data_IF_214932531358
#
_entry.id   IF_214932531358
#
_cell.length_a   1.000
_cell.length_b   1.000
_cell.length_c   1.000
_cell.angle_alpha   90.00
_cell.angle_beta   90.00
_cell.angle_gamma   90.00
#
_symmetry.space_group_name_H-M   'P 1'
#
loop_
_entity.id
_entity.type
_entity.pdbx_description
1 polymer ?
#
# COMPACT_ATOMS: atom_id res chain seq x y z
N UNK A 1 11.00 -4.81 55.65
CA UNK A 1 12.34 -5.95 55.71
C UNK A 1 12.39 -6.04 54.06
N UNK A 2 13.61 -5.22 53.61
CA UNK A 2 14.29 -5.58 52.16
C UNK A 2 14.54 -6.11 51.27
N UNK A 3 13.91 -6.41 50.46
CA UNK A 3 15.03 -6.97 49.23
C UNK A 3 14.85 -6.11 48.27
N UNK A 4 16.24 -4.86 47.69
CA UNK A 4 16.64 -4.39 46.90
C UNK A 4 16.92 -5.67 45.98
N UNK A 5 17.10 -5.90 44.65
CA UNK A 5 17.12 -5.20 43.28
C UNK A 5 17.92 -5.57 42.69
N UNK A 6 18.58 -6.65 41.25
CA UNK A 6 19.38 -6.23 40.53
C UNK A 6 18.40 -6.03 39.11
N UNK A 7 18.49 -5.10 38.65
CA UNK A 7 17.49 -4.50 37.66
C UNK A 7 18.67 -4.97 36.37
N UNK A 8 18.14 -5.51 35.02
CA UNK A 8 18.64 -6.41 34.14
C UNK A 8 18.74 -4.98 32.94
N UNK A 9 19.98 -4.35 32.72
CA UNK A 9 20.03 -3.33 31.70
C UNK A 9 20.39 -3.24 30.26
N UNK A 10 19.65 -4.69 29.73
CA UNK A 10 19.47 -4.72 28.75
C UNK A 10 18.47 -4.44 27.98
N UNK A 11 17.16 -4.37 28.81
CA UNK A 11 15.55 -4.46 28.41
C UNK A 11 14.91 -3.44 29.37
N UNK A 12 15.04 -2.18 28.85
CA UNK A 12 14.41 -1.35 29.02
C UNK A 12 12.71 -1.13 28.10
N UNK A 13 12.11 -1.39 28.93
CA UNK A 13 10.54 -1.47 28.54
C UNK A 13 10.52 -0.10 27.76
N UNK A 14 10.02 -0.40 26.02
CA UNK A 14 9.33 0.49 25.82
C UNK A 14 7.91 0.27 24.89
N UNK A 15 6.82 -0.53 25.58
CA UNK A 15 5.40 -0.63 25.67
C UNK A 15 5.07 0.78 25.47
N UNK A 16 4.83 1.61 24.07
CA UNK A 16 4.28 2.75 24.03
C UNK A 16 3.43 2.29 22.48
N UNK A 17 1.97 1.67 22.25
CA UNK A 17 1.26 1.78 21.11
C UNK A 17 1.89 2.13 19.39
N UNK A 18 1.85 0.41 19.16
CA UNK A 18 1.85 0.55 17.97
C UNK A 18 0.17 0.72 17.49
N UNK A 19 -0.35 2.33 17.41
CA UNK A 19 -1.56 2.60 16.60
C UNK A 19 -1.51 1.95 15.35
N UNK A 20 -2.70 0.97 15.32
CA UNK A 20 -2.72 0.45 13.92
C UNK A 20 -2.56 1.33 12.82
N UNK A 21 -1.78 1.14 12.02
CA UNK A 21 -1.44 2.52 10.95
C UNK A 21 -2.86 1.93 9.51
N UNK A 22 -3.69 2.51 9.97
CA UNK A 22 -4.87 2.35 9.38
C UNK A 22 -4.76 3.73 8.19
N UNK A 23 -6.13 3.59 6.92
CA UNK A 23 -5.77 4.41 5.62
C UNK A 23 -7.53 5.36 6.63
N UNK A 24 -7.21 7.02 6.22
CA UNK A 24 -8.04 7.69 6.65
C UNK A 24 -9.11 7.37 5.50
N UNK A 25 -8.95 6.70 4.36
CA UNK A 25 -10.42 6.63 3.29
C UNK A 25 -11.44 6.68 3.62
N UNK A 26 -12.39 7.77 3.55
CA UNK A 26 -13.66 7.51 3.32
C UNK A 26 -14.47 6.14 2.46
N UNK A 27 -16.07 6.15 2.70
CA UNK A 27 -16.33 4.76 1.84
C UNK A 27 -16.16 4.87 0.59
N UNK A 28 -16.40 6.32 -0.45
CA UNK A 28 -16.17 6.49 -1.67
C UNK A 28 -14.72 5.98 -2.12
N UNK A 29 -13.47 6.20 -1.47
CA UNK A 29 -12.75 6.05 -2.03
C UNK A 29 -12.26 4.97 -1.98
N UNK A 30 -12.74 4.01 -1.12
CA UNK A 30 -12.63 2.40 -0.49
C UNK A 30 -13.32 1.53 -1.88
N UNK A 31 -14.99 2.40 -1.84
CA UNK A 31 -15.72 1.63 -2.96
C UNK A 31 -14.59 1.27 -4.64
N UNK A 32 -14.32 2.75 -4.87
CA UNK A 32 -14.06 3.37 -6.02
C UNK A 32 -12.63 2.39 -5.56
N UNK A 33 -11.62 2.25 -5.12
CA UNK A 33 -10.04 1.12 -5.21
C UNK A 33 -11.01 -0.08 -5.52
N UNK A 34 -11.95 -0.77 -4.76
CA UNK A 34 -12.18 -2.08 -4.59
C UNK A 34 -12.86 -2.21 -5.99
N UNK A 35 -13.56 -1.28 -6.30
CA UNK A 35 -14.33 -1.41 -7.91
C UNK A 35 -13.04 -1.70 -8.87
N UNK A 36 -12.07 -0.60 -9.04
CA UNK A 36 -11.11 -1.11 -9.97
C UNK A 36 -10.23 -2.33 -9.76
N UNK A 37 -9.62 -2.38 -8.38
CA UNK A 37 -9.72 -4.15 -8.31
C UNK A 37 -10.22 -5.38 -8.65
N UNK A 38 -11.70 -4.99 -8.35
CA UNK A 38 -12.18 -6.12 -8.79
C UNK A 38 -12.37 -6.11 -10.27
N UNK A 39 -12.16 -5.56 -11.45
CA UNK A 39 -11.95 -5.16 -12.37
C UNK A 39 -10.60 -5.95 -13.17
N UNK A 40 -9.72 -5.37 -12.23
CA UNK A 40 -8.45 -6.17 -12.47
C UNK A 40 -7.83 -7.63 -12.18
N UNK A 41 -8.96 -8.31 -11.23
CA UNK A 41 -9.42 -9.23 -11.02
C UNK A 41 -9.89 -10.23 -12.16
N UNK A 42 -10.44 -9.62 -12.69
CA UNK A 42 -11.13 -10.34 -14.21
C UNK A 42 -10.21 -10.12 -15.31
N UNK A 43 -9.46 -9.05 -15.18
CA UNK A 43 -8.88 -9.46 -16.38
C UNK A 43 -7.67 -10.41 -15.74
N UNK A 44 -6.90 -10.53 -14.71
CA UNK A 44 -6.23 -11.92 -14.74
C UNK A 44 -6.67 -13.14 -14.49
N UNK A 45 -8.05 -12.95 -14.44
CA UNK A 45 -8.48 -14.87 -14.71
C UNK A 45 -8.83 -14.64 -16.25
N UNK A 46 -9.07 -13.30 -16.81
CA UNK A 46 -9.07 -13.84 -18.46
C UNK A 46 -7.60 -14.04 -18.95
N UNK A 47 -6.71 -13.43 -19.18
CA UNK A 47 -5.51 -13.34 -19.45
C UNK A 47 -5.05 -15.43 -18.86
N UNK A 48 -5.13 -15.42 -17.48
CA UNK A 48 -4.90 -17.14 -17.65
C UNK A 48 -5.83 -18.14 -18.50
N UNK A 49 -7.27 -17.88 -18.86
CA UNK A 49 -7.60 -18.89 -19.69
C UNK A 49 -6.97 -18.25 -20.76
N UNK A 50 -6.90 -17.12 -21.57
CA UNK A 50 -6.40 -17.20 -23.14
C UNK A 50 -4.99 -18.52 -22.87
N UNK A 51 -4.13 -18.05 -22.07
CA UNK A 51 -2.76 -19.12 -21.92
C UNK A 51 -3.73 -20.34 -21.83
N UNK A 52 -4.14 -20.95 -20.96
CA UNK A 52 -4.85 -22.53 -21.14
C UNK A 52 -5.30 -22.93 -22.18
N UNK A 53 -6.25 -22.09 -23.55
CA UNK A 53 -6.79 -21.67 -24.25
C UNK A 53 -5.49 -21.84 -25.53
N UNK A 54 -4.45 -21.68 -25.26
CA UNK A 54 -3.39 -21.65 -25.74
C UNK A 54 -3.11 -20.36 -27.27
N UNK A 55 -4.10 -19.20 -26.47
CA UNK A 55 -4.21 -17.62 -27.57
C UNK A 55 -3.09 -17.14 -27.85
N UNK A 56 -3.04 -16.36 -28.88
CA UNK A 56 -1.60 -16.02 -29.55
C UNK A 56 -0.93 -14.90 -28.74
N UNK A 57 0.54 -15.04 -28.54
CA UNK A 57 1.09 -14.65 -27.02
C UNK A 57 0.82 -13.03 -27.65
N UNK A 58 0.75 -12.44 -28.37
CA UNK A 58 0.86 -11.23 -28.66
C UNK A 58 -0.62 -10.38 -27.80
N UNK A 59 -1.94 -10.86 -28.30
CA UNK A 59 -2.86 -11.08 -27.47
C UNK A 59 -2.97 -11.14 -26.26
N UNK A 60 -2.23 -12.54 -25.41
CA UNK A 60 -1.91 -12.80 -24.13
C UNK A 60 -1.09 -11.13 -23.51
N UNK A 61 0.35 -10.74 -24.29
CA UNK A 61 0.94 -9.87 -23.75
C UNK A 61 0.25 -7.88 -23.55
N UNK A 62 -0.19 -8.02 -24.63
CA UNK A 62 -1.43 -6.96 -24.86
C UNK A 62 -2.27 -6.47 -23.45
N UNK A 63 -2.62 -8.15 -22.71
CA UNK A 63 -3.59 -8.04 -21.99
C UNK A 63 -2.98 -7.86 -20.57
N UNK A 64 -1.97 -8.55 -20.84
CA UNK A 64 -1.00 -8.03 -19.45
C UNK A 64 -0.51 -6.80 -19.34
N UNK A 65 -0.46 -6.00 -20.56
CA UNK A 65 -0.13 -4.46 -20.25
C UNK A 65 -1.17 -3.95 -19.70
N UNK A 66 -2.24 -4.21 -20.17
CA UNK A 66 -3.57 -3.50 -20.09
C UNK A 66 -3.76 -3.60 -18.43
N UNK A 67 -3.44 -5.25 -17.93
CA UNK A 67 -3.67 -5.26 -16.97
C UNK A 67 -2.38 -4.53 -15.83
N UNK A 68 -1.66 -4.42 -16.26
CA UNK A 68 0.11 -3.66 -15.89
C UNK A 68 -0.58 -1.84 -15.53
N UNK A 69 -1.29 -1.68 -16.57
CA UNK A 69 -1.81 -0.35 -16.47
C UNK A 69 -3.06 -0.09 -15.82
N UNK A 70 -3.65 -0.63 -15.66
CA UNK A 70 -4.68 -0.43 -15.15
C UNK A 70 -4.12 -0.65 -13.40
N UNK A 71 -3.23 -1.44 -12.97
CA UNK A 71 -2.88 -1.61 -11.83
C UNK A 71 -2.08 -0.13 -11.35
N UNK A 72 -1.33 0.30 -11.94
CA UNK A 72 -0.66 1.55 -12.25
C UNK A 72 -1.49 2.45 -11.79
N UNK A 73 -2.68 2.42 -12.47
CA UNK A 73 -4.04 3.90 -12.35
C UNK A 73 -4.26 3.60 -10.89
N UNK A 74 -4.50 2.26 -10.04
CA UNK A 74 -4.86 2.39 -8.66
C UNK A 74 -3.50 2.64 -8.29
N UNK A 75 -2.47 2.27 -7.83
CA UNK A 75 -1.03 3.01 -7.29
C UNK A 75 -1.36 4.32 -7.30
N UNK A 76 -1.38 4.96 -8.31
CA UNK A 76 -1.34 6.31 -8.15
C UNK A 76 -3.04 7.45 -8.09
N UNK A 77 -3.77 6.29 -8.26
CA UNK A 77 -5.32 7.01 -6.76
C UNK A 77 -4.73 7.11 -5.47
N UNK A 78 -4.07 6.11 -5.18
CA UNK A 78 -3.66 5.18 -3.44
C UNK A 78 -2.87 6.10 -2.90
N UNK A 79 -1.84 6.35 -3.75
CA UNK A 79 -0.63 7.80 -3.66
C UNK A 79 -1.22 8.96 -3.46
N UNK A 80 -2.26 9.39 -4.14
CA UNK A 80 -2.56 10.60 -4.29
C UNK A 80 -3.32 11.06 -2.69
N UNK A 81 -3.90 10.03 -2.65
CA UNK A 81 -5.61 9.93 -1.19
C UNK A 81 -4.37 10.09 -0.09
N UNK A 82 -3.40 9.01 -0.47
CA UNK A 82 -2.52 9.02 1.46
C UNK A 82 -1.51 10.86 1.56
N UNK A 83 -1.41 11.27 -0.10
CA UNK A 83 -0.36 12.17 0.21
C UNK A 83 -1.49 13.21 0.72
N UNK A 84 -2.51 13.34 0.44
CA UNK A 84 -4.01 14.51 0.84
C UNK A 84 -4.48 14.29 2.06
N UNK A 85 -4.42 12.97 2.47
CA UNK A 85 -4.94 12.96 4.12
C UNK A 85 -3.71 12.32 4.87
N UNK A 86 -2.74 11.32 5.10
CA UNK A 86 -2.10 10.55 6.34
C UNK A 86 -0.63 11.28 6.13
N UNK A 87 -0.32 11.64 4.83
CA UNK A 87 0.80 12.52 4.84
C UNK A 87 0.73 13.98 5.75
N UNK A 88 -0.34 14.95 5.58
CA UNK A 88 -0.80 16.15 5.33
C UNK A 88 -0.91 16.15 7.07
N UNK A 89 -1.67 15.52 7.23
CA UNK A 89 -2.03 15.41 8.93
C UNK A 89 -0.94 15.22 9.38
N UNK A 90 0.19 14.02 8.83
CA UNK A 90 1.66 14.01 10.10
C UNK A 90 2.88 15.14 10.07
N UNK A 91 2.50 15.70 8.29
CA UNK A 91 2.76 17.02 8.41
C UNK A 91 2.48 18.50 9.64
N UNK A 92 1.62 18.67 9.82
CA UNK A 92 0.93 19.51 10.38
C UNK A 92 1.04 19.00 11.88
N UNK A 93 1.10 17.73 12.33
CA UNK A 93 1.41 17.38 13.46
C UNK A 93 3.01 17.63 13.86
N UNK A 94 3.78 18.11 13.05
CA UNK A 94 5.18 18.46 13.03
C UNK A 94 5.94 17.10 12.73
N UNK A 95 5.40 15.76 12.08
CA UNK A 95 6.14 14.84 11.81
C UNK A 95 7.27 14.62 10.59
N UNK A 96 7.91 15.10 10.17
CA UNK A 96 8.63 15.39 9.12
C UNK A 96 9.29 14.07 8.41
N UNK A 97 8.90 13.29 9.23
CA UNK A 97 9.97 11.75 8.91
C UNK A 97 8.50 11.05 7.65
N UNK A 98 7.78 11.61 7.99
CA UNK A 98 6.82 10.79 6.84
C UNK A 98 7.24 10.94 5.59
N UNK A 99 7.91 12.40 5.19
CA UNK A 99 8.39 12.57 4.08
C UNK A 99 9.32 11.48 3.38
N UNK A 100 10.40 10.78 4.51
CA UNK A 100 11.15 9.79 3.91
C UNK A 100 10.76 8.84 3.97
N UNK A 101 9.30 8.31 4.51
CA UNK A 101 8.68 7.61 3.97
C UNK A 101 8.10 7.04 2.88
N UNK A 102 7.65 8.46 2.61
CA UNK A 102 6.82 8.41 0.93
C UNK A 102 8.09 8.54 -0.17
N UNK A 103 9.22 9.23 0.04
CA UNK A 103 10.53 8.88 -1.05
C UNK A 103 10.80 7.32 -1.14
N UNK A 104 10.93 6.70 0.16
CA UNK A 104 10.82 5.52 0.24
C UNK A 104 10.02 4.73 -1.05
N UNK A 105 8.81 5.04 -0.24
CA UNK A 105 7.71 4.04 -1.36
C UNK A 105 7.73 4.51 -2.47
N UNK A 106 7.89 5.97 -3.19
CA UNK A 106 7.97 6.29 -4.11
C UNK A 106 9.10 5.64 -5.29
N UNK A 107 10.46 5.67 -4.90
CA UNK A 107 11.48 4.40 -5.06
C UNK A 107 10.66 3.09 -5.83
N UNK A 108 10.27 2.14 -4.60
CA UNK A 108 9.71 1.17 -4.95
C UNK A 108 8.56 1.03 -5.88
N UNK A 109 7.93 2.12 -6.42
CA UNK A 109 6.39 2.09 -7.51
C UNK A 109 7.36 2.25 -8.86
N UNK A 110 8.41 3.52 -8.73
CA UNK A 110 9.05 3.51 -9.86
C UNK A 110 10.55 2.64 -10.41
N UNK A 111 10.33 1.44 -9.89
CA UNK A 111 11.05 0.52 -10.86
C UNK A 111 10.15 -0.50 -11.96
#
# INVERSE_FOLDING_TARGET
>A
MDKKMEHCPACHDSNSQKSERLSHHNEKTIRELANRMNRIEGQIRGIKGMIENHAYCDDVLNQIASAQAALNGVSKLLLEKHMKSCVLEQLQEGNEQVIDELVKTMHRMMK
#
